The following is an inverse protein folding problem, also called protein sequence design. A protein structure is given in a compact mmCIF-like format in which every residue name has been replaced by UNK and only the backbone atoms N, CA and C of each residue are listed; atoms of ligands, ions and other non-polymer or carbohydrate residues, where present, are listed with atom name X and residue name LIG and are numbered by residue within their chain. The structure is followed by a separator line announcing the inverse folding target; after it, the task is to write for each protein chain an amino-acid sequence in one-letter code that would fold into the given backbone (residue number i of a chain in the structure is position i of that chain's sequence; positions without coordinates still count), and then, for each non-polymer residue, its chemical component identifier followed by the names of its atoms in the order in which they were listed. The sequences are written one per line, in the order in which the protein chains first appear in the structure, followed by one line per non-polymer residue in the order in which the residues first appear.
data_IF_050951615780
#
_entry.id   IF_050951615780
#
_cell.length_a   1.000
_cell.length_b   1.000
_cell.length_c   1.000
_cell.angle_alpha   90.00
_cell.angle_beta   90.00
_cell.angle_gamma   90.00
#
_symmetry.space_group_name_H-M   'P 1'
#
loop_
_entity.id
_entity.type
_entity.pdbx_description
1 polymer ?
#
# COMPACT_ATOMS: atom_id res chain seq x y z
N UNK A 1 33.80 34.13 -4.15
CA UNK A 1 32.73 33.60 -4.64
C UNK A 1 33.25 32.36 -5.27
N UNK A 2 32.75 30.92 -4.43
CA UNK A 2 33.40 29.69 -4.82
C UNK A 2 31.89 28.69 -4.75
N UNK A 3 32.58 28.22 -5.50
CA UNK A 3 31.29 27.26 -6.77
C UNK A 3 31.73 25.41 -5.58
N UNK A 4 30.25 24.87 -5.14
CA UNK A 4 30.77 23.81 -3.99
C UNK A 4 30.41 23.05 -5.80
N UNK A 5 31.06 21.70 -5.70
CA UNK A 5 31.56 20.68 -6.51
C UNK A 5 30.57 19.48 -5.92
N UNK A 6 29.81 18.91 -6.75
CA UNK A 6 29.04 17.79 -6.85
C UNK A 6 28.87 16.97 -6.04
N UNK A 7 28.29 16.26 -4.88
CA UNK A 7 28.25 15.01 -4.05
C UNK A 7 27.82 13.96 -4.62
N UNK A 8 28.70 12.68 -5.08
CA UNK A 8 28.21 11.63 -5.60
C UNK A 8 27.26 10.86 -4.43
N UNK A 9 26.48 10.17 -5.41
CA UNK A 9 25.32 9.41 -3.75
C UNK A 9 25.32 8.04 -4.33
N UNK A 10 26.25 7.12 -3.72
CA UNK A 10 26.52 6.23 -3.63
C UNK A 10 25.45 5.47 -3.03
N UNK A 11 24.50 4.79 -4.25
CA UNK A 11 23.32 3.69 -3.19
C UNK A 11 23.92 2.46 -2.93
N UNK A 12 23.51 1.54 -2.02
CA UNK A 12 24.06 0.56 -1.47
C UNK A 12 24.22 -0.49 -2.63
N UNK A 13 25.63 -0.77 -2.49
CA UNK A 13 25.89 -2.00 -3.51
C UNK A 13 25.18 -3.29 -3.04
N UNK A 14 24.43 -3.93 -3.87
CA UNK A 14 23.84 -5.40 -3.77
C UNK A 14 25.41 -5.90 -3.81
N UNK A 15 25.86 -6.92 -3.02
CA UNK A 15 26.99 -8.10 -3.74
C UNK A 15 26.19 -8.94 -4.45
N UNK A 16 27.16 -9.19 -5.93
CA UNK A 16 27.31 -9.76 -6.65
C UNK A 16 27.39 -11.14 -6.18
N UNK A 17 26.34 -12.11 -6.39
CA UNK A 17 26.51 -13.61 -6.19
C UNK A 17 27.43 -14.60 -7.44
N UNK A 18 28.73 -15.31 -7.26
CA UNK A 18 29.37 -15.48 -8.25
C UNK A 18 28.68 -17.35 -8.10
N UNK A 19 28.55 -17.27 -10.11
CA UNK A 19 27.92 -18.44 -9.98
C UNK A 19 29.53 -19.84 -9.99
N UNK A 20 29.66 -20.47 -9.62
CA UNK A 20 29.99 -21.35 -10.15
C UNK A 20 29.51 -22.23 -11.63
N UNK A 21 30.70 -22.24 -12.58
CA UNK A 21 30.54 -23.42 -13.82
C UNK A 21 30.10 -24.91 -13.18
N UNK A 22 29.28 -25.29 -13.97
CA UNK A 22 29.54 -26.74 -14.08
C UNK A 22 28.92 -27.36 -15.68
N UNK A 23 30.13 -27.73 -15.86
CA UNK A 23 29.99 -28.27 -17.30
C UNK A 23 29.39 -29.59 -17.46
N UNK A 24 28.57 -29.97 -18.53
CA UNK A 24 27.82 -31.21 -18.61
C UNK A 24 28.51 -32.29 -19.14
N UNK A 25 27.60 -33.42 -18.48
CA UNK A 25 27.92 -34.69 -19.07
C UNK A 25 26.24 -35.35 -19.51
N UNK A 26 27.12 -36.05 -20.27
CA UNK A 26 26.67 -36.67 -21.33
C UNK A 26 26.31 -37.92 -21.22
N UNK A 27 25.14 -39.07 -20.93
CA UNK A 27 25.38 -40.22 -21.27
C UNK A 27 23.40 -41.26 -22.04
N UNK A 28 23.14 -42.06 -22.11
CA UNK A 28 22.32 -41.79 -23.54
C UNK A 28 21.59 -43.56 -23.38
N UNK A 29 20.56 -43.35 -24.19
CA UNK A 29 19.99 -44.71 -24.65
C UNK A 29 18.56 -45.52 -23.99
N UNK A 30 18.02 -45.52 -24.92
CA UNK A 30 16.70 -46.68 -25.16
C UNK A 30 15.35 -46.31 -24.45
N UNK A 31 14.47 -46.21 -24.49
CA UNK A 31 14.03 -47.12 -26.04
C UNK A 31 12.56 -47.64 -26.34
N UNK A 32 11.80 -46.86 -27.23
CA UNK A 32 10.50 -47.55 -28.04
C UNK A 32 9.37 -48.17 -27.15
N UNK A 33 8.13 -47.66 -27.67
CA UNK A 33 7.00 -48.40 -27.91
C UNK A 33 5.60 -47.08 -27.89
N UNK A 34 5.08 -46.80 -28.72
CA UNK A 34 4.34 -47.24 -29.08
C UNK A 34 2.74 -47.15 -29.10
N UNK A 35 2.08 -46.34 -29.79
CA UNK A 35 0.76 -46.00 -29.26
C UNK A 35 0.13 -44.96 -29.79
N UNK A 36 -0.28 -44.52 -31.12
CA UNK A 36 -0.61 -43.49 -32.21
C UNK A 36 -2.14 -43.93 -32.06
N UNK A 37 -3.30 -43.02 -30.99
CA UNK A 37 -4.13 -43.57 -31.64
C UNK A 37 -4.77 -42.11 -31.79
N UNK A 38 -5.52 -41.87 -32.96
CA UNK A 38 -6.03 -41.22 -33.72
C UNK A 38 -7.21 -40.29 -33.11
N UNK A 39 -7.19 -38.77 -33.01
CA UNK A 39 -8.04 -37.82 -32.63
C UNK A 39 -9.48 -38.05 -34.11
N UNK A 40 -10.31 -37.48 -33.06
CA UNK A 40 -11.87 -37.41 -34.51
C UNK A 40 -11.66 -35.95 -35.16
N UNK A 41 -11.42 -35.50 -36.36
CA UNK A 41 -11.58 -34.54 -36.90
C UNK A 41 -12.84 -33.84 -36.73
N UNK A 42 -13.33 -33.08 -35.63
CA UNK A 42 -14.14 -32.11 -35.77
C UNK A 42 -14.31 -30.62 -36.90
N UNK A 43 -14.99 -30.98 -37.90
CA UNK A 43 -15.55 -30.60 -38.96
C UNK A 43 -15.83 -29.10 -38.61
N UNK A 44 -15.40 -27.98 -39.22
CA UNK A 44 -16.10 -26.63 -38.62
C UNK A 44 -17.16 -26.47 -39.33
N UNK A 45 -18.11 -26.01 -38.34
CA UNK A 45 -19.96 -25.36 -38.50
C UNK A 45 -19.35 -24.36 -39.19
N UNK A 46 -20.04 -23.94 -40.33
CA UNK A 46 -20.13 -22.44 -40.68
C UNK A 46 -20.61 -21.61 -40.23
N UNK A 47 -20.13 -20.51 -39.72
CA UNK A 47 -20.57 -19.52 -38.98
C UNK A 47 -22.01 -18.50 -39.67
N UNK A 48 -22.93 -18.30 -39.46
CA UNK A 48 -23.62 -17.39 -39.73
C UNK A 48 -23.38 -16.05 -40.13
N UNK A 49 -23.05 -15.23 -41.27
CA UNK A 49 -22.44 -14.20 -41.79
C UNK A 49 -23.21 -13.44 -40.87
N UNK A 50 -22.66 -12.32 -40.24
CA UNK A 50 -22.66 -11.41 -39.49
C UNK A 50 -23.45 -10.15 -40.40
N UNK A 51 -24.64 -9.62 -40.48
CA UNK A 51 -24.84 -8.37 -41.41
C UNK A 51 -24.44 -7.23 -40.62
N UNK A 52 -23.40 -6.33 -41.87
CA UNK A 52 -23.25 -5.36 -41.39
C UNK A 52 -24.12 -4.03 -41.44
N UNK A 53 -24.24 -3.03 -40.30
CA UNK A 53 -25.24 -2.69 -40.58
C UNK A 53 -24.63 -1.63 -41.60
N UNK A 54 -25.87 -0.68 -41.92
CA UNK A 54 -25.35 1.04 -43.06
C UNK A 54 -25.10 2.01 -41.97
N UNK A 55 -24.18 2.28 -42.91
CA UNK A 55 -23.18 3.93 -42.55
C UNK A 55 -24.28 4.84 -42.68
N UNK A 56 -24.21 5.58 -41.23
CA UNK A 56 -24.84 6.77 -40.94
C UNK A 56 -24.20 7.55 -41.91
N UNK A 57 -25.44 8.52 -42.40
CA UNK A 57 -25.28 9.75 -43.18
C UNK A 57 -24.32 10.56 -42.33
N UNK A 58 -23.30 11.76 -42.64
CA UNK A 58 -22.52 12.63 -42.33
C UNK A 58 -23.61 13.55 -41.53
N UNK A 59 -23.17 13.92 -40.27
CA UNK A 59 -24.24 15.40 -40.17
C UNK A 59 -23.00 16.22 -39.83
N UNK A 60 -23.50 17.35 -40.70
CA UNK A 60 -22.61 18.92 -41.42
C UNK A 60 -22.66 19.30 -39.88
N UNK A 61 -22.36 19.58 -38.86
CA UNK A 61 -21.87 20.49 -37.86
C UNK A 61 -21.15 22.12 -38.26
N UNK A 62 -21.68 22.90 -38.97
CA UNK A 62 -21.07 24.14 -39.18
C UNK A 62 -21.17 24.85 -37.39
N UNK A 63 -19.67 24.57 -37.15
CA UNK A 63 -19.13 25.31 -35.74
C UNK A 63 -19.33 26.77 -36.19
N UNK A 64 -20.58 27.45 -35.69
CA UNK A 64 -20.20 28.83 -35.10
C UNK A 64 -19.02 29.36 -34.44
N UNK A 65 -18.50 29.44 -34.54
CA UNK A 65 -17.61 30.36 -33.07
C UNK A 65 -18.57 31.61 -32.43
N UNK A 66 -18.66 31.50 -31.30
CA UNK A 66 -18.94 32.12 -30.10
C UNK A 66 -18.04 32.62 -29.54
N UNK A 67 -17.01 33.47 -29.64
CA UNK A 67 -16.33 34.10 -28.74
C UNK A 67 -17.52 34.95 -27.40
N UNK A 68 -17.24 34.49 -26.28
CA UNK A 68 -17.75 34.90 -24.91
C UNK A 68 -16.78 35.12 -24.71
N UNK A 69 -16.09 36.39 -24.77
CA UNK A 69 -15.26 37.58 -23.60
C UNK A 69 -15.91 37.86 -22.30
N UNK A 70 -15.90 36.77 -21.22
CA UNK A 70 -16.32 37.73 -20.14
C UNK A 70 -14.97 38.29 -19.74
N UNK A 71 -14.49 39.55 -19.50
CA UNK A 71 -13.89 40.40 -18.09
C UNK A 71 -14.92 40.42 -17.31
N UNK A 72 -14.68 39.81 -15.62
CA UNK A 72 -14.30 40.28 -14.31
C UNK A 72 -12.93 40.18 -13.48
N UNK A 73 -12.54 41.62 -13.22
CA UNK A 73 -12.15 41.37 -12.41
C UNK A 73 -12.98 41.95 -11.26
N UNK A 74 -12.78 41.53 -9.96
CA UNK A 74 -12.40 41.86 -8.82
C UNK A 74 -12.22 41.03 -7.11
N UNK A 75 -11.59 41.32 -7.02
CA UNK A 75 -10.63 41.32 -5.46
C UNK A 75 -11.60 40.76 -4.43
N UNK A 76 -10.73 39.94 -3.67
CA UNK A 76 -11.45 39.78 -1.96
C UNK A 76 -12.26 38.48 -1.26
N UNK A 77 -11.36 37.45 -0.88
CA UNK A 77 -11.04 37.10 0.61
C UNK A 77 -11.38 35.69 0.18
N UNK A 78 -9.37 35.34 0.77
CA UNK A 78 -9.15 34.14 1.02
C UNK A 78 -9.74 33.42 2.44
N UNK A 79 -11.15 32.63 2.00
CA UNK A 79 -11.38 31.81 3.45
C UNK A 79 -11.19 31.02 3.75
N UNK A 80 -9.60 30.79 4.22
CA UNK A 80 -8.95 29.88 4.85
C UNK A 80 -9.67 29.33 5.96
N UNK A 81 -10.68 28.06 5.61
CA UNK A 81 -11.78 28.05 6.85
C UNK A 81 -10.65 26.55 7.04
N UNK A 82 -9.83 27.15 8.27
CA UNK A 82 -8.86 25.94 8.90
C UNK A 82 -10.28 25.07 9.39
N UNK A 83 -9.88 23.44 8.78
CA UNK A 83 -10.24 22.47 9.44
C UNK A 83 -9.69 22.15 10.80
N UNK A 84 -9.74 23.15 12.07
CA UNK A 84 -9.20 22.53 13.22
C UNK A 84 -10.55 21.40 13.19
N UNK A 85 -10.22 20.27 13.34
CA UNK A 85 -10.84 18.88 14.12
C UNK A 85 -10.59 19.17 15.49
N UNK A 86 -11.59 19.75 16.31
CA UNK A 86 -11.97 19.08 17.60
C UNK A 86 -11.82 17.56 17.62
N UNK A 87 -10.62 16.88 18.43
CA UNK A 87 -11.19 15.83 18.69
C UNK A 87 -12.91 15.10 19.59
N UNK A 88 -13.50 14.23 18.55
CA UNK A 88 -14.26 13.58 19.41
C UNK A 88 -14.38 13.19 21.17
N UNK A 89 -14.14 13.98 22.11
CA UNK A 89 -13.62 13.48 23.66
C UNK A 89 -14.64 11.62 23.53
N UNK A 90 -13.38 10.92 23.53
CA UNK A 90 -12.84 10.23 24.45
C UNK A 90 -12.20 10.57 25.74
N UNK A 91 -12.77 10.19 26.93
CA UNK A 91 -12.09 10.43 28.38
C UNK A 91 -11.00 10.19 28.27
N UNK A 92 -9.85 10.51 27.58
CA UNK A 92 -8.41 9.69 27.77
C UNK A 92 -8.04 10.42 28.48
N UNK A 93 -7.21 9.79 29.78
CA UNK A 93 -6.62 10.44 30.92
C UNK A 93 -5.68 10.96 30.83
N UNK A 94 -5.81 12.83 31.00
CA UNK A 94 -5.04 13.70 30.63
C UNK A 94 -4.16 13.23 30.32
N UNK A 95 -3.17 14.49 29.43
CA UNK A 95 -1.68 14.24 28.88
C UNK A 95 -0.73 14.22 30.43
N UNK A 96 0.02 13.20 30.76
CA UNK A 96 0.74 13.51 31.73
C UNK A 96 2.29 14.53 31.18
N UNK A 97 2.23 15.40 31.29
CA UNK A 97 3.38 16.70 30.68
C UNK A 97 4.24 15.79 30.68
N UNK A 98 5.44 15.27 29.79
CA UNK A 98 6.69 15.32 30.07
C UNK A 98 7.81 16.11 29.70
N UNK A 99 8.73 16.22 30.15
CA UNK A 99 9.89 17.10 30.40
C UNK A 99 10.17 17.88 28.82
N UNK A 100 10.12 19.16 28.59
CA UNK A 100 10.89 19.67 27.30
C UNK A 100 11.82 18.96 27.03
N UNK A 101 12.12 18.97 25.53
CA UNK A 101 13.23 18.59 24.75
C UNK A 101 14.06 19.57 24.70
N UNK A 102 15.67 19.94 24.58
CA UNK A 102 16.48 20.49 24.21
C UNK A 102 16.09 21.05 22.91
N UNK A 103 15.32 20.59 22.29
CA UNK A 103 15.14 20.83 20.32
C UNK A 103 13.68 21.44 20.11
N UNK A 104 13.01 22.13 20.95
CA UNK A 104 11.59 23.51 21.18
C UNK A 104 10.57 22.35 20.99
N UNK A 105 10.44 21.06 21.21
CA UNK A 105 9.56 20.29 21.18
C UNK A 105 9.23 20.18 22.45
N UNK A 106 7.83 19.65 22.42
CA UNK A 106 7.20 19.34 23.62
C UNK A 106 6.77 17.22 23.39
N UNK A 107 6.90 16.46 24.52
CA UNK A 107 6.66 14.82 24.25
C UNK A 107 5.35 14.69 24.36
N UNK A 108 4.52 14.43 24.52
CA UNK A 108 2.81 14.11 25.10
C UNK A 108 3.14 12.71 25.48
N UNK A 109 2.56 12.17 26.20
CA UNK A 109 2.17 10.53 26.30
C UNK A 109 0.47 10.55 26.65
N UNK A 110 0.19 9.41 25.75
CA UNK A 110 -1.09 9.15 25.40
C UNK A 110 -1.52 7.71 25.26
N UNK A 111 -2.35 7.19 25.97
CA UNK A 111 -3.00 5.48 25.96
C UNK A 111 -3.59 5.42 25.38
N UNK A 112 -3.84 4.20 24.72
CA UNK A 112 -4.71 3.51 23.89
C UNK A 112 -5.10 3.74 22.56
N UNK A 113 -3.92 3.81 21.45
CA UNK A 113 -2.88 2.90 22.39
C UNK A 113 -1.65 3.95 22.65
N UNK A 114 -0.58 3.17 23.51
CA UNK A 114 0.50 3.86 23.98
C UNK A 114 1.31 4.74 23.13
N UNK A 115 1.50 6.14 23.05
CA UNK A 115 2.22 6.87 22.16
C UNK A 115 2.16 8.06 22.11
N UNK A 116 3.23 8.80 21.90
CA UNK A 116 3.82 9.70 21.79
C UNK A 116 3.78 10.64 20.66
N UNK A 117 3.22 11.78 21.26
CA UNK A 117 2.58 12.98 20.21
C UNK A 117 3.78 14.14 20.77
N UNK A 118 4.03 14.19 19.42
CA UNK A 118 5.28 15.91 19.46
C UNK A 118 4.88 16.77 19.12
N UNK A 119 4.90 17.74 19.44
CA UNK A 119 4.01 19.01 19.36
C UNK A 119 5.54 20.71 19.59
N UNK A 120 5.34 21.33 18.51
CA UNK A 120 6.18 22.20 18.17
C UNK A 120 5.31 23.49 19.67
N UNK A 121 6.49 24.46 19.41
CA UNK A 121 6.54 25.44 21.03
C UNK A 121 5.14 26.29 20.42
N UNK A 122 4.58 26.18 19.69
CA UNK A 122 2.85 26.43 19.20
C UNK A 122 1.79 25.90 19.95
N UNK A 123 2.01 24.49 20.22
CA UNK A 123 0.94 23.36 20.54
C UNK A 123 0.73 22.87 19.03
N UNK A 124 1.30 22.76 17.73
CA UNK A 124 0.91 22.11 16.58
C UNK A 124 1.52 20.72 16.63
N UNK A 125 0.89 19.58 16.31
CA UNK A 125 1.09 18.37 16.57
C UNK A 125 2.03 18.09 15.42
N UNK A 126 3.36 17.31 15.20
CA UNK A 126 4.41 17.66 14.13
C UNK A 126 4.43 15.86 13.77
N UNK A 127 4.48 15.26 14.90
CA UNK A 127 4.62 13.73 14.29
C UNK A 127 3.66 13.32 15.65
N UNK A 128 3.22 11.95 15.34
CA UNK A 128 2.80 10.76 16.45
C UNK A 128 3.36 9.06 16.28
N UNK A 129 3.89 8.95 17.54
CA UNK A 129 5.09 7.67 17.30
C UNK A 129 4.09 6.89 18.37
N UNK A 130 3.98 5.26 17.66
CA UNK A 130 3.35 4.35 18.73
C UNK A 130 4.05 3.00 18.86
N UNK A 131 4.18 2.99 20.42
CA UNK A 131 4.96 2.39 21.32
C UNK A 131 4.87 0.24 20.44
N UNK A 132 6.12 0.49 20.13
CA UNK A 132 6.26 -0.87 19.65
C UNK A 132 6.18 -1.08 17.52
N UNK A 133 5.48 0.27 17.37
CA UNK A 133 5.06 0.68 16.05
C UNK A 133 6.81 0.44 14.96
N UNK A 134 6.87 0.81 13.96
CA UNK A 134 8.55 1.63 13.02
C UNK A 134 7.44 2.43 12.58
N UNK A 135 5.99 2.87 11.85
CA UNK A 135 4.87 3.94 11.31
C UNK A 135 5.47 5.09 12.16
N UNK A 136 5.50 6.10 11.50
CA UNK A 136 5.32 7.14 12.21
C UNK A 136 4.83 8.25 11.20
N UNK A 137 3.58 8.61 11.92
CA UNK A 137 2.81 9.56 11.08
C UNK A 137 3.47 10.80 11.24
N UNK A 138 4.04 11.92 10.57
CA UNK A 138 4.32 13.45 10.55
C UNK A 138 3.29 14.00 10.33
N UNK A 139 3.64 15.25 10.28
CA UNK A 139 2.68 16.01 9.65
C UNK A 139 3.50 17.18 8.73
N UNK A 140 2.86 16.75 7.24
CA UNK A 140 3.69 17.99 6.10
C UNK A 140 2.39 19.01 5.58
N UNK A 141 2.63 18.74 3.97
CA UNK A 141 1.76 19.97 3.47
C UNK A 141 1.04 19.55 2.93
N UNK A 142 -0.45 19.89 2.85
CA UNK A 142 -1.73 19.06 2.52
C UNK A 142 -1.42 18.50 1.20
N UNK A 143 -1.71 17.70 1.00
CA UNK A 143 -2.04 16.47 0.00
C UNK A 143 -3.08 15.64 -0.79
N UNK A 144 -3.30 15.71 -1.77
CA UNK A 144 -4.21 14.92 -2.50
C UNK A 144 -4.11 13.35 -3.07
N UNK A 145 -5.03 12.63 -3.21
CA UNK A 145 -4.83 11.35 -3.96
C UNK A 145 -6.23 10.82 -4.57
N UNK A 146 -5.78 10.82 -6.09
CA UNK A 146 -7.27 10.78 -6.83
C UNK A 146 -7.26 9.09 -7.56
N UNK A 147 -8.50 8.69 -8.21
CA UNK A 147 -8.37 7.26 -8.67
C UNK A 147 -9.48 7.58 -9.47
N UNK A 148 -9.67 8.74 -10.64
CA UNK A 148 -10.95 9.01 -11.33
C UNK A 148 -11.98 8.30 -12.03
N UNK A 149 -10.98 7.15 -12.59
CA UNK A 149 -11.64 5.54 -13.19
C UNK A 149 -12.63 4.99 -12.14
N UNK A 150 -12.27 4.71 -10.74
CA UNK A 150 -12.83 3.59 -9.75
C UNK A 150 -13.28 4.33 -9.04
N UNK A 151 -13.42 5.54 -8.75
CA UNK A 151 -14.40 6.10 -7.80
C UNK A 151 -13.94 8.17 -7.45
N UNK A 152 -15.46 8.87 -7.67
CA UNK A 152 -15.17 10.31 -8.22
C UNK A 152 -14.61 11.00 -6.47
N UNK A 153 -14.41 9.85 -5.69
CA UNK A 153 -13.55 10.70 -4.43
C UNK A 153 -12.13 10.78 -4.09
N UNK A 154 -12.20 12.12 -3.81
CA UNK A 154 -10.77 12.36 -3.30
C UNK A 154 -9.98 12.07 -1.81
N UNK A 155 -9.04 11.80 -1.59
CA UNK A 155 -8.25 11.52 0.19
C UNK A 155 -7.69 12.82 -0.06
N UNK A 156 -8.33 13.47 0.65
CA UNK A 156 -7.37 14.50 1.77
C UNK A 156 -6.27 14.19 3.10
N UNK A 157 -5.15 14.51 3.05
CA UNK A 157 -4.38 14.21 4.31
C UNK A 157 -2.65 15.53 4.33
N UNK A 158 -2.75 15.85 5.44
CA UNK A 158 -1.14 16.60 5.55
C UNK A 158 -0.22 15.30 6.16
N UNK A 159 -0.52 14.25 6.12
CA UNK A 159 0.27 13.06 7.00
C UNK A 159 1.54 13.17 5.73
N UNK A 160 2.58 12.50 6.54
CA UNK A 160 3.25 11.77 5.65
C UNK A 160 4.04 10.61 6.81
N UNK A 161 3.91 9.50 6.64
CA UNK A 161 3.99 8.08 7.01
C UNK A 161 5.71 7.64 6.62
N UNK A 162 6.41 7.69 7.60
CA UNK A 162 7.97 7.31 7.65
C UNK A 162 7.93 5.98 8.74
N UNK A 163 9.13 5.35 8.28
CA UNK A 163 9.33 4.35 8.53
C UNK A 163 10.90 4.52 9.78
N UNK A 164 10.63 4.25 11.42
CA UNK A 164 11.58 4.30 11.93
C UNK A 164 12.70 3.04 11.61
N UNK A 165 14.09 3.24 12.03
CA UNK A 165 14.88 2.07 11.97
C UNK A 165 14.69 0.86 13.06
N UNK A 166 14.19 1.40 14.08
CA UNK A 166 13.55 0.32 15.22
C UNK A 166 12.48 0.41 15.57
N UNK A 167 11.51 -0.49 16.14
CA UNK A 167 10.64 0.23 16.75
C UNK A 167 10.34 1.20 18.06
N UNK A 168 9.26 2.07 17.82
CA UNK A 168 8.80 3.18 18.96
C UNK A 168 9.59 2.57 20.19
N UNK A 169 9.65 3.34 21.00
CA UNK A 169 9.66 2.98 22.96
C UNK A 169 9.89 4.62 23.05
N UNK A 170 9.01 4.49 24.48
CA UNK A 170 8.38 6.03 25.08
C UNK A 170 9.87 6.64 25.42
N UNK A 171 10.57 6.34 25.77
CA UNK A 171 11.95 6.91 26.15
C UNK A 171 12.92 7.07 24.98
N UNK A 172 12.97 6.79 23.36
CA UNK A 172 13.38 7.17 22.51
C UNK A 172 13.52 8.10 22.08
N UNK A 173 12.62 9.02 22.43
CA UNK A 173 12.69 10.90 22.36
C UNK A 173 14.09 11.55 22.83
N UNK A 174 14.71 10.68 24.09
CA UNK A 174 15.90 11.25 24.29
C UNK A 174 16.94 11.23 24.47
N UNK A 175 16.98 10.18 23.49
CA UNK A 175 18.16 9.61 22.57
C UNK A 175 18.54 10.33 21.19
N UNK A 176 19.72 10.55 20.82
CA UNK A 176 20.54 11.06 19.83
C UNK A 176 20.09 10.40 18.43
N UNK A 177 20.16 9.07 18.31
CA UNK A 177 19.21 8.45 17.15
C UNK A 177 18.04 8.79 16.98
N UNK A 178 16.85 9.13 17.32
CA UNK A 178 15.50 9.36 16.91
C UNK A 178 15.96 11.34 16.65
N UNK A 179 16.67 12.32 17.32
CA UNK A 179 16.60 13.56 17.39
C UNK A 179 17.28 13.55 15.85
N UNK A 180 18.40 12.78 15.57
CA UNK A 180 18.81 13.20 13.91
C UNK A 180 17.89 12.28 12.73
N UNK A 181 17.48 10.99 13.52
CA UNK A 181 16.00 10.75 12.73
C UNK A 181 15.16 11.50 12.20
N UNK A 182 14.60 12.43 13.34
CA UNK A 182 13.65 13.07 12.80
C UNK A 182 13.94 14.59 12.75
N UNK A 183 14.85 14.91 12.49
CA UNK A 183 14.79 15.88 12.26
C UNK A 183 15.24 15.91 10.20
N UNK A 184 15.96 14.99 10.51
CA UNK A 184 15.98 14.31 9.11
C UNK A 184 14.93 13.71 7.89
N UNK A 185 13.87 13.28 8.92
CA UNK A 185 12.91 12.73 8.53
C UNK A 185 11.82 13.82 8.24
N UNK A 186 11.51 14.99 8.79
CA UNK A 186 10.85 15.88 8.12
C UNK A 186 11.16 16.68 7.00
N UNK A 187 12.45 16.93 6.79
CA UNK A 187 12.99 17.24 5.65
C UNK A 187 13.20 16.66 4.47
N UNK A 188 13.07 15.25 4.63
CA UNK A 188 12.98 14.29 3.86
C UNK A 188 11.84 14.07 3.06
N UNK A 189 11.70 14.65 1.44
CA UNK A 189 11.40 14.77 0.00
C UNK A 189 10.73 13.49 -0.97
N UNK A 190 11.55 12.53 -0.51
CA UNK A 190 11.35 11.24 -0.99
C UNK A 190 9.84 10.82 -0.74
N UNK A 191 9.23 9.57 -1.81
CA UNK A 191 8.08 8.94 -1.47
C UNK A 191 7.67 8.23 0.09
N UNK A 192 6.91 8.79 0.47
CA UNK A 192 6.48 8.38 1.84
C UNK A 192 5.08 7.06 1.49
N UNK A 193 5.07 6.20 2.73
CA UNK A 193 3.83 5.18 2.72
C UNK A 193 3.02 5.36 1.54
N UNK A 194 2.52 6.86 1.80
CA UNK A 194 0.72 6.90 0.89
C UNK A 194 1.40 6.96 -0.43
N UNK A 195 2.55 7.99 -0.91
CA UNK A 195 2.94 7.85 -2.29
C UNK A 195 3.42 6.96 -2.76
N UNK A 196 4.07 5.31 -1.66
CA UNK A 196 3.98 4.49 -2.88
C UNK A 196 3.02 3.75 -2.79
N UNK A 197 1.93 4.08 -1.91
CA UNK A 197 0.92 3.36 -2.69
C UNK A 197 -0.35 3.47 -3.77
N UNK A 198 -0.08 5.20 -3.83
CA UNK A 198 -0.34 5.86 -5.05
C UNK A 198 0.84 5.59 -6.17
N UNK A 199 1.38 4.70 -6.15
CA UNK A 199 2.67 4.32 -7.30
C UNK A 199 2.31 2.83 -7.77
N UNK A 200 0.89 2.23 -7.32
CA UNK A 200 0.41 0.86 -7.95
C UNK A 200 -0.99 1.00 -8.37
N UNK A 201 -1.87 2.38 -8.02
CA UNK A 201 -2.99 2.48 -8.45
C UNK A 201 -3.25 2.31 -10.13
N UNK A 202 -4.64 2.51 -10.24
CA UNK A 202 -5.13 1.95 -11.89
C UNK A 202 -4.31 3.19 -13.00
N UNK A 203 -3.14 3.00 -13.97
CA UNK A 203 -2.68 3.98 -14.72
C UNK A 203 -1.81 4.73 -14.21
N UNK A 204 -1.05 4.09 -12.74
CA UNK A 204 0.40 4.63 -12.19
C UNK A 204 1.11 4.57 -13.46
N UNK A 205 2.33 5.29 -13.55
CA UNK A 205 3.24 5.47 -14.62
C UNK A 205 4.06 4.15 -14.06
N UNK A 206 4.49 3.34 -15.00
CA UNK A 206 5.69 2.23 -14.97
C UNK A 206 7.28 3.03 -14.67
N UNK A 207 7.79 2.45 -13.40
CA UNK A 207 9.16 3.22 -13.19
C UNK A 207 9.92 2.10 -13.24
N UNK A 208 11.32 1.94 -13.61
CA UNK A 208 12.16 0.67 -13.59
C UNK A 208 13.70 1.51 -13.09
N UNK A 209 14.08 0.19 -12.71
CA UNK A 209 15.51 0.60 -11.90
C UNK A 209 16.62 0.50 -12.95
N UNK A 210 17.51 0.86 -12.57
CA UNK A 210 19.03 0.75 -13.08
C UNK A 210 19.19 -0.79 -13.79
N UNK A 211 18.89 -1.60 -13.43
CA UNK A 211 18.95 -3.01 -13.86
C UNK A 211 17.45 -3.34 -14.91
N UNK A 212 16.94 -2.04 -14.67
CA UNK A 212 15.49 -2.06 -15.82
C UNK A 212 14.16 -3.04 -14.80
N UNK A 213 14.28 -3.38 -13.82
CA UNK A 213 13.10 -3.68 -12.98
C UNK A 213 11.85 -2.62 -12.51
N UNK A 214 11.14 -3.40 -12.82
CA UNK A 214 10.08 -2.16 -12.46
C UNK A 214 9.60 -2.41 -11.28
N UNK A 215 9.83 -0.97 -10.25
CA UNK A 215 9.64 -0.94 -9.04
C UNK A 215 8.54 -0.40 -8.64
N UNK A 216 8.05 0.03 -9.37
CA UNK A 216 6.48 1.06 -9.67
C UNK A 216 5.86 1.15 -10.85
N UNK A 217 4.55 1.19 -10.74
CA UNK A 217 3.56 1.78 -11.98
C UNK A 217 2.05 -0.18 -11.63
N UNK A 218 0.80 0.75 -12.74
CA UNK A 218 0.13 -0.02 -12.24
C UNK A 218 0.41 -1.50 -12.01
N UNK A 219 -0.28 -2.14 -11.42
CA UNK A 219 -0.37 -3.30 -10.62
C UNK A 219 -1.53 -4.34 -11.11
N UNK A 220 -1.92 -5.74 -11.20
CA UNK A 220 -2.99 -6.30 -11.81
C UNK A 220 -2.92 -7.22 -10.69
N UNK A 221 -4.21 -7.38 -10.04
CA UNK A 221 -5.00 -8.24 -9.12
C UNK A 221 -4.21 -9.82 -10.02
N UNK A 222 -5.04 -10.24 -10.88
CA UNK A 222 -4.73 -11.76 -11.59
C UNK A 222 -4.19 -12.37 -11.15
N UNK A 223 -5.26 -13.31 -9.91
CA UNK A 223 -4.99 -14.46 -9.36
C UNK A 223 -4.67 -15.86 -10.58
N UNK A 224 -4.03 -16.69 -10.31
CA UNK A 224 -4.28 -17.58 -11.30
C UNK A 224 -5.27 -18.25 -11.71
N UNK A 225 -5.38 -18.59 -13.07
CA UNK A 225 -6.28 -19.41 -13.91
C UNK A 225 -6.65 -20.52 -12.50
N UNK A 226 -8.26 -21.16 -12.88
CA UNK A 226 -8.10 -22.08 -11.24
C UNK A 226 -7.70 -23.45 -11.41
N UNK A 227 -6.39 -23.87 -12.25
CA UNK A 227 -5.95 -24.99 -12.90
C UNK A 227 -4.88 -25.71 -11.84
N UNK A 228 -4.70 -26.04 -10.59
CA UNK A 228 -3.97 -26.25 -9.61
C UNK A 228 -5.29 -27.08 -8.93
N UNK A 229 -5.75 -27.52 -9.14
CA UNK A 229 -6.65 -28.96 -8.71
C UNK A 229 -6.65 -29.11 -6.96
N UNK A 230 -5.68 -28.59 -6.68
CA UNK A 230 -5.66 -28.79 -5.31
C UNK A 230 -5.90 -27.68 -4.12
N UNK A 231 -6.63 -26.53 -4.92
CA UNK A 231 -6.62 -25.11 -4.42
C UNK A 231 -5.51 -24.49 -3.78
N UNK A 232 -4.33 -24.94 -3.92
CA UNK A 232 -3.53 -24.66 -3.19
C UNK A 232 -2.83 -23.37 -3.57
N UNK A 233 -2.87 -22.74 -5.02
CA UNK A 233 -2.20 -21.66 -5.85
C UNK A 233 -1.77 -20.49 -5.03
N UNK A 234 -0.86 -20.41 -4.27
CA UNK A 234 -0.09 -18.99 -3.44
C UNK A 234 -0.60 -18.09 -4.50
N UNK A 235 -1.54 -16.82 -3.82
CA UNK A 235 -1.62 -15.68 -5.08
C UNK A 235 -0.68 -14.40 -5.41
N UNK A 236 -0.58 -13.94 -6.15
CA UNK A 236 0.67 -13.17 -6.77
C UNK A 236 1.14 -12.28 -5.47
N UNK A 237 2.61 -12.25 -5.42
CA UNK A 237 2.83 -11.58 -3.90
C UNK A 237 3.89 -10.68 -4.75
N UNK A 238 4.58 -9.74 -3.76
CA UNK A 238 5.86 -8.53 -4.13
C UNK A 238 6.90 -8.98 -5.39
N UNK A 239 7.23 -10.13 -5.37
CA UNK A 239 7.96 -10.94 -6.10
C UNK A 239 7.66 -11.42 -7.46
N UNK A 240 5.95 -11.81 -7.73
CA UNK A 240 5.92 -11.76 -8.78
C UNK A 240 5.75 -10.36 -9.42
N UNK A 241 4.88 -9.67 -8.92
CA UNK A 241 4.87 -8.02 -9.60
C UNK A 241 6.10 -7.69 -9.85
N UNK A 242 7.71 -7.61 -9.54
CA UNK A 242 8.81 -7.49 -9.88
C UNK A 242 9.42 -8.15 -11.09
N UNK A 243 8.88 -9.14 -10.70
CA UNK A 243 9.56 -10.55 -11.98
C UNK A 243 11.08 -10.40 -11.44
N UNK A 244 11.52 -10.56 -10.26
CA UNK A 244 12.28 -10.73 -9.77
C UNK A 244 12.72 -11.95 -8.54
N UNK A 245 13.28 -12.79 -8.54
CA UNK A 245 13.53 -13.70 -7.51
C UNK A 245 13.88 -13.30 -5.92
N UNK A 246 13.62 -13.65 -4.80
CA UNK A 246 13.95 -12.56 -3.73
C UNK A 246 14.20 -13.58 -2.47
N UNK A 247 15.51 -13.79 -2.08
CA UNK A 247 15.66 -13.97 -0.78
C UNK A 247 15.34 -13.30 0.68
N UNK A 248 14.62 -14.27 1.69
CA UNK A 248 14.22 -14.06 2.85
C UNK A 248 15.01 -14.26 3.81
N UNK A 249 15.03 -13.16 4.46
CA UNK A 249 16.09 -13.74 5.92
C UNK A 249 16.06 -15.06 6.60
N UNK A 250 15.46 -16.09 6.13
CA UNK A 250 15.41 -17.52 6.83
C UNK A 250 15.93 -18.44 5.88
N UNK A 251 17.01 -17.82 4.88
CA UNK A 251 17.45 -18.62 3.30
C UNK A 251 16.87 -19.07 2.09
N UNK A 252 15.33 -18.91 2.77
CA UNK A 252 14.00 -18.95 1.79
C UNK A 252 14.33 -18.57 0.54
N UNK A 253 14.46 -18.77 -0.73
CA UNK A 253 14.07 -18.27 -1.99
C UNK A 253 12.94 -18.37 -2.35
N UNK A 254 12.22 -17.60 -3.01
CA UNK A 254 10.94 -17.28 -3.77
C UNK A 254 11.25 -16.97 -5.55
N UNK A 255 10.86 -17.68 -6.31
CA UNK A 255 11.18 -17.54 -7.79
C UNK A 255 9.83 -16.46 -8.31
N UNK A 256 9.77 -15.67 -8.93
CA UNK A 256 8.75 -15.12 -9.44
C UNK A 256 8.27 -16.32 -10.31
N UNK A 257 7.03 -16.03 -10.71
CA UNK A 257 6.00 -17.33 -11.43
C UNK A 257 5.49 -16.30 -12.58
N UNK A 258 5.90 -17.50 -13.47
CA UNK A 258 5.50 -17.49 -15.23
C UNK A 258 4.02 -16.57 -14.96
N UNK A 259 3.64 -15.66 -15.98
CA UNK A 259 2.37 -15.21 -15.85
C UNK A 259 2.06 -14.51 -15.11
N UNK A 260 2.68 -13.96 -14.05
CA UNK A 260 2.17 -12.93 -13.02
C UNK A 260 3.30 -11.68 -12.42
N UNK A 261 3.71 -11.39 -14.09
CA UNK A 261 4.50 -10.43 -13.89
C UNK A 261 3.66 -9.00 -13.70
N UNK A 262 3.89 -8.41 -13.14
CA UNK A 262 3.07 -6.93 -12.34
C UNK A 262 1.90 -7.37 -11.65
N UNK A 263 1.37 -8.55 -10.93
CA UNK A 263 0.64 -8.67 -10.69
C UNK A 263 0.97 -8.91 -9.05
N UNK A 264 0.05 -8.42 -8.17
CA UNK A 264 -0.09 -8.38 -6.56
C UNK A 264 -1.17 -8.49 -5.80
N UNK A 265 -1.48 -9.67 -4.61
CA UNK A 265 -2.87 -9.98 -4.23
C UNK A 265 -2.91 -8.54 -3.01
N UNK A 266 -3.60 -8.35 -2.09
CA UNK A 266 -3.64 -7.60 -0.92
C UNK A 266 -2.47 -7.71 0.26
N UNK A 267 -2.31 -8.86 0.38
CA UNK A 267 -1.39 -9.01 1.25
C UNK A 267 0.32 -8.93 0.84
N UNK A 268 0.24 -9.39 -0.40
CA UNK A 268 1.63 -8.91 -1.29
C UNK A 268 1.37 -7.64 -1.83
N UNK A 269 0.45 -6.70 -1.45
CA UNK A 269 0.58 -5.39 -2.13
C UNK A 269 1.27 -4.32 -0.94
N UNK A 270 0.61 -4.97 0.38
CA UNK A 270 1.36 -4.49 1.41
C UNK A 270 2.61 -4.67 1.68
N UNK A 271 3.20 -6.24 1.50
CA UNK A 271 4.39 -5.92 1.41
C UNK A 271 5.62 -5.90 0.18
N UNK A 272 4.81 -5.46 -0.39
CA UNK A 272 5.75 -4.51 -1.78
C UNK A 272 5.82 -3.02 -1.22
N UNK A 273 4.91 -2.42 -0.53
CA UNK A 273 4.94 -1.23 -0.37
C UNK A 273 5.82 -1.28 1.26
N UNK A 274 5.39 -2.16 1.84
CA UNK A 274 5.78 -2.10 3.40
C UNK A 274 7.34 -2.36 3.58
N UNK A 275 7.38 -3.91 2.44
CA UNK A 275 8.78 -4.92 2.90
C UNK A 275 9.66 -4.10 1.75
N UNK A 276 9.22 -4.23 0.43
CA UNK A 276 10.24 -4.04 -0.79
C UNK A 276 10.69 -2.86 -0.91
N UNK A 277 9.93 -1.70 -0.89
CA UNK A 277 9.83 -0.46 -1.19
C UNK A 277 10.41 0.33 0.06
N UNK A 278 9.99 -0.08 1.06
CA UNK A 278 10.45 0.83 2.19
C UNK A 278 11.19 0.02 3.22
N UNK A 279 11.04 -1.33 3.31
CA UNK A 279 12.83 -2.07 3.54
C UNK A 279 12.36 -2.85 5.22
N UNK A 280 10.86 -2.77 5.68
CA UNK A 280 10.56 -3.80 6.67
C UNK A 280 10.43 -4.98 6.28
N UNK A 281 11.21 -5.29 6.91
CA UNK A 281 11.58 -7.31 7.06
C UNK A 281 10.27 -7.89 6.39
N UNK A 282 10.13 -9.19 5.61
CA UNK A 282 9.71 -9.60 4.78
C UNK A 282 9.92 -11.52 5.58
N UNK A 283 8.66 -11.74 5.99
CA UNK A 283 9.13 -13.41 5.91
C UNK A 283 8.38 -14.04 5.05
N UNK A 284 9.04 -15.37 5.01
CA UNK A 284 8.89 -16.05 3.75
C UNK A 284 7.45 -17.27 4.24
N UNK A 285 7.39 -17.18 5.20
CA UNK A 285 6.14 -17.75 5.71
C UNK A 285 5.14 -17.29 6.60
N UNK A 286 3.90 -17.58 6.59
CA UNK A 286 3.23 -16.90 7.12
C UNK A 286 2.75 -16.89 8.80
N UNK A 287 3.19 -18.39 9.30
CA UNK A 287 2.72 -19.10 10.93
C UNK A 287 3.97 -19.22 11.39
N UNK A 288 5.35 -18.95 11.21
CA UNK A 288 6.53 -19.45 11.56
C UNK A 288 7.27 -17.99 11.50
N UNK A 289 7.67 -17.77 12.74
CA UNK A 289 8.76 -16.57 13.77
C UNK A 289 8.04 -15.05 13.78
N UNK A 290 8.89 -14.65 14.48
CA UNK A 290 8.73 -13.29 15.13
C UNK A 290 8.99 -11.96 14.48
N UNK A 291 8.80 -11.03 14.41
CA UNK A 291 8.91 -9.97 13.89
C UNK A 291 8.70 -10.11 11.82
N UNK A 292 8.81 -9.16 11.27
CA UNK A 292 8.60 -8.86 9.79
C UNK A 292 7.15 -8.92 9.41
N UNK A 293 6.87 -8.59 7.99
CA UNK A 293 5.38 -9.12 7.63
C UNK A 293 5.02 -10.26 7.05
N UNK A 294 4.21 -11.17 7.66
CA UNK A 294 3.78 -12.49 6.85
C UNK A 294 3.34 -11.87 5.64
N UNK A 295 3.03 -13.60 4.78
CA UNK A 295 2.82 -13.80 3.36
C UNK A 295 1.31 -13.67 3.41
N UNK A 296 -0.14 -13.87 4.33
CA UNK A 296 -0.94 -14.14 4.76
C UNK A 296 -2.06 -12.80 5.44
N UNK A 297 -2.82 -12.23 4.91
CA UNK A 297 -3.74 -11.32 5.97
C UNK A 297 -3.89 -11.90 7.58
N UNK A 298 -3.99 -13.04 7.56
CA UNK A 298 -4.10 -13.85 8.77
C UNK A 298 -2.87 -13.77 9.38
N UNK A 299 -1.77 -14.05 8.89
CA UNK A 299 -0.76 -13.95 9.78
C UNK A 299 -0.13 -12.73 9.95
N UNK A 300 -0.66 -11.43 8.82
CA UNK A 300 -0.48 -10.16 9.55
C UNK A 300 -1.32 -9.77 10.68
N UNK A 301 -2.55 -10.20 10.88
CA UNK A 301 -3.51 -9.89 11.68
C UNK A 301 -3.02 -10.72 13.13
N UNK A 302 -2.51 -12.25 13.06
CA UNK A 302 -1.74 -12.76 14.08
C UNK A 302 -0.54 -12.29 14.79
N UNK A 303 0.21 -12.13 13.87
CA UNK A 303 1.78 -12.24 13.91
C UNK A 303 2.93 -10.58 13.32
N UNK A 304 2.14 -10.21 12.69
CA UNK A 304 2.45 -9.21 12.30
C UNK A 304 3.22 -8.10 13.08
N UNK A 305 4.40 -7.37 13.00
CA UNK A 305 5.11 -6.44 13.42
C UNK A 305 4.07 -5.16 13.87
N UNK A 306 4.82 -4.67 14.66
CA UNK A 306 3.92 -3.43 15.59
C UNK A 306 3.06 -3.69 16.77
N UNK A 307 1.95 -2.62 16.71
CA UNK A 307 1.02 -2.86 17.50
C UNK A 307 -0.27 -2.90 17.38
N UNK A 308 -1.42 -3.49 17.89
CA UNK A 308 -2.30 -4.05 17.40
C UNK A 308 -3.25 -3.00 18.10
N UNK A 309 -3.41 -1.56 17.22
CA UNK A 309 -4.62 -0.07 17.43
C UNK A 309 -5.72 -0.81 18.00
N UNK A 310 -6.28 -1.72 17.28
CA UNK A 310 -7.88 -2.15 17.75
C UNK A 310 -8.02 -3.15 17.39
N UNK A 311 -9.01 -3.71 17.42
CA UNK A 311 -9.75 -5.52 17.62
C UNK A 311 -11.16 -5.51 18.18
N UNK A 312 -11.75 -5.70 17.52
CA UNK A 312 -13.32 -6.32 17.83
C UNK A 312 -13.49 -8.08 17.32
N UNK A 313 -13.75 -8.52 17.27
CA UNK A 313 -14.22 -10.06 16.79
C UNK A 313 -15.60 -10.17 16.84
N UNK A 314 -16.71 -9.11 17.17
CA UNK A 314 -17.76 -9.25 16.89
C UNK A 314 -18.11 -8.27 15.86
N UNK A 315 -17.41 -7.46 15.76
CA UNK A 315 -17.94 -6.11 15.02
C UNK A 315 -17.13 -5.26 14.69
N UNK A 316 -16.94 -4.20 13.56
CA UNK A 316 -16.12 -3.19 13.63
C UNK A 316 -14.92 -2.54 14.69
N UNK A 317 -14.53 -2.79 14.83
CA UNK A 317 -13.42 -1.83 15.96
C UNK A 317 -13.82 -0.63 15.66
N UNK A 318 -13.37 0.07 17.04
CA UNK A 318 -13.57 2.18 17.34
C UNK A 318 -12.32 2.27 16.17
N UNK A 319 -12.64 3.49 15.10
CA UNK A 319 -11.64 3.97 14.22
C UNK A 319 -11.06 5.62 15.03
N UNK A 320 -11.20 5.43 16.53
CA UNK A 320 -10.83 6.79 17.59
C UNK A 320 -9.15 6.78 17.12
N UNK A 321 -8.76 5.65 17.49
CA UNK A 321 -6.97 5.79 17.11
C UNK A 321 -6.96 5.26 15.68
N UNK A 322 -6.96 5.07 14.84
CA UNK A 322 -7.04 4.91 13.46
C UNK A 322 -5.82 6.00 12.90
N UNK A 323 -4.48 5.71 12.21
CA UNK A 323 -3.89 6.99 11.67
C UNK A 323 -3.88 6.17 10.15
N UNK A 324 -3.34 6.80 9.28
CA UNK A 324 -2.97 7.06 8.08
C UNK A 324 -1.49 6.09 7.83
N UNK A 325 -1.56 5.00 7.11
CA UNK A 325 -0.60 4.13 6.78
C UNK A 325 -1.09 2.92 7.55
N UNK A 326 -2.10 3.05 8.89
CA UNK A 326 -2.27 1.67 9.70
C UNK A 326 -3.29 0.76 8.51
N UNK A 327 -2.54 -0.60 8.67
CA UNK A 327 -3.28 -1.74 8.17
C UNK A 327 -4.22 -1.96 9.05
N UNK A 328 -5.18 -2.04 8.02
CA UNK A 328 -7.21 -2.70 8.07
C UNK A 328 -7.14 -3.66 8.12
N UNK A 329 -7.51 -4.69 8.86
CA UNK A 329 -7.52 -6.02 8.50
C UNK A 329 -9.42 -6.90 8.47
N UNK A 330 -9.80 -7.63 7.11
CA UNK A 330 -11.02 -7.74 7.37
C UNK A 330 -11.74 -9.02 7.28
N UNK A 331 -12.53 -9.25 8.09
CA UNK A 331 -13.10 -10.92 7.84
C UNK A 331 -14.19 -10.49 7.07
N UNK A 332 -14.07 -11.46 5.89
CA UNK A 332 -14.95 -11.50 4.61
C UNK A 332 -14.79 -13.28 3.72
N UNK A 333 -14.84 -14.06 4.51
CA UNK A 333 -14.27 -15.76 4.37
C UNK A 333 -15.85 -16.34 4.88
N UNK A 334 -16.31 -17.45 4.35
CA UNK A 334 -17.78 -17.61 4.00
C UNK A 334 -18.43 -17.76 5.67
N UNK A 335 -17.43 -18.00 6.86
CA UNK A 335 -17.98 -17.62 8.51
C UNK A 335 -17.99 -16.23 8.95
N UNK A 336 -17.27 -15.26 7.96
CA UNK A 336 -17.37 -14.11 8.68
C UNK A 336 -16.42 -13.62 9.83
N UNK A 337 -15.68 -14.59 10.40
CA UNK A 337 -14.64 -14.40 11.46
C UNK A 337 -13.00 -14.84 10.72
N UNK A 338 -12.37 -15.14 9.88
CA UNK A 338 -11.20 -15.76 9.84
C UNK A 338 -10.84 -14.21 8.85
N UNK A 339 -9.57 -13.63 9.15
CA UNK A 339 -8.71 -12.70 8.61
C UNK A 339 -8.77 -12.91 7.11
N UNK A 340 -9.30 -12.52 5.98
CA UNK A 340 -8.89 -12.70 4.74
C UNK A 340 -8.25 -11.92 3.68
N UNK A 341 -8.80 -10.41 4.14
CA UNK A 341 -8.14 -9.50 3.44
C UNK A 341 -7.50 -8.53 4.38
N UNK A 342 -6.88 -7.33 3.71
CA UNK A 342 -5.58 -6.19 4.35
C UNK A 342 -5.97 -5.47 3.59
N UNK A 343 -5.55 -4.03 3.69
CA UNK A 343 -5.60 -2.88 3.21
C UNK A 343 -4.51 -2.05 3.80
N UNK A 344 -4.46 -0.98 3.73
CA UNK A 344 -3.61 0.46 3.88
C UNK A 344 -4.21 1.59 3.86
N UNK A 345 -4.93 2.30 5.47
CA UNK A 345 -5.79 3.60 5.73
C UNK A 345 -5.16 4.71 4.89
N UNK A 346 -5.37 5.49 4.10
CA UNK A 346 -5.07 6.54 3.64
C UNK A 346 -5.43 7.90 4.12
N UNK A 347 -6.65 8.01 4.78
CA UNK A 347 -7.60 9.51 5.31
C UNK A 347 -8.71 9.46 4.97
N UNK A 348 -9.13 10.43 5.17
CA UNK A 348 -10.41 11.09 5.31
C UNK A 348 -10.73 11.52 3.78
N UNK A 349 -11.67 10.66 2.64
CA UNK A 349 -12.13 11.39 1.75
C UNK A 349 -12.87 13.00 1.80
N UNK A 350 -13.05 13.87 1.11
CA UNK A 350 -14.10 14.68 0.34
C UNK A 350 -15.16 14.67 1.41
N UNK A 351 -15.50 14.01 1.45
CA UNK A 351 -17.25 13.69 2.70
C UNK A 351 -16.53 13.36 3.93
N UNK A 352 -15.23 13.25 4.32
CA UNK A 352 -14.75 13.22 5.63
C UNK A 352 -14.48 12.00 5.88
N UNK A 353 -14.91 10.52 4.91
CA UNK A 353 -14.82 9.34 5.21
C UNK A 353 -13.99 8.26 4.96
N UNK A 354 -13.44 7.64 6.17
CA UNK A 354 -12.10 7.03 6.31
C UNK A 354 -12.01 5.93 5.24
N UNK A 355 -10.99 6.24 4.17
CA UNK A 355 -10.63 5.96 2.96
C UNK A 355 -9.27 4.66 3.48
N UNK A 356 -9.42 3.51 2.63
CA UNK A 356 -8.18 2.61 2.78
C UNK A 356 -7.67 2.13 0.73
N UNK A 357 -6.78 1.56 0.30
CA UNK A 357 -6.16 1.45 -0.43
C UNK A 357 -5.96 -0.11 0.16
N UNK A 358 -6.31 -1.21 -0.85
CA UNK A 358 -5.80 -2.66 -1.28
C UNK A 358 -6.12 -3.31 -2.75
N UNK A 359 -5.36 -4.16 -2.66
CA UNK A 359 -5.60 -5.01 -4.14
C UNK A 359 -6.62 -5.79 -3.87
N UNK A 360 -7.81 -5.67 -5.47
CA UNK A 360 -8.88 -6.18 -5.15
C UNK A 360 -8.89 -6.90 -6.44
N UNK A 361 -9.16 -8.17 -6.56
CA UNK A 361 -9.76 -9.13 -7.66
C UNK A 361 -10.97 -8.05 -8.67
N UNK A 362 -11.65 -7.44 -7.98
CA UNK A 362 -12.80 -7.32 -8.69
C UNK A 362 -12.37 -5.81 -9.93
N UNK A 363 -11.45 -4.89 -8.81
CA UNK A 363 -10.31 -3.84 -9.57
C UNK A 363 -10.08 -4.30 -10.64
N UNK A 364 -9.04 -5.56 -10.62
CA UNK A 364 -8.04 -6.00 -11.44
C UNK A 364 -6.58 -4.80 -10.60
N UNK A 365 -6.52 -4.90 -9.27
CA UNK A 365 -5.61 -4.25 -9.04
C UNK A 365 -5.65 -3.22 -7.71
N UNK A 366 -4.14 -3.01 -6.83
CA UNK A 366 -4.64 -2.01 -5.85
C UNK A 366 -5.18 -0.40 -6.36
N UNK A 367 -6.30 -0.24 -5.05
CA UNK A 367 -7.39 0.81 -5.43
C UNK A 367 -7.71 1.51 -4.11
N UNK A 368 -8.47 2.54 -4.27
CA UNK A 368 -9.19 3.42 -3.07
C UNK A 368 -10.65 3.55 -3.24
N UNK A 369 -10.83 2.94 -4.75
CA UNK A 369 -12.17 3.03 -5.28
C UNK A 369 -13.27 2.70 -4.85
N UNK A 370 -14.49 2.47 -5.94
CA UNK A 370 -15.68 1.51 -5.26
C UNK A 370 -15.73 0.65 -5.85
N UNK A 371 -15.06 0.04 -7.20
CA UNK A 371 -15.22 -0.61 -7.45
C UNK A 371 -15.29 -2.10 -6.79
N UNK A 372 -16.44 -3.36 -6.59
CA UNK A 372 -16.32 -4.64 -5.28
C UNK A 372 -16.74 -3.99 -4.58
N UNK A 373 -16.57 -2.91 -4.23
CA UNK A 373 -17.53 -2.46 -2.85
C UNK A 373 -16.74 -0.96 -2.63
N UNK A 374 -17.25 -0.13 -2.01
CA UNK A 374 -16.83 1.15 -1.27
C UNK A 374 -15.91 1.29 -0.31
N UNK A 375 -14.45 1.84 -0.93
CA UNK A 375 -13.52 1.77 -0.03
C UNK A 375 -13.41 2.47 1.32
N UNK A 376 -14.32 2.41 2.35
CA UNK A 376 -14.65 2.91 3.28
C UNK A 376 -14.84 2.00 4.85
N UNK A 377 -14.35 2.41 5.68
CA UNK A 377 -13.86 1.71 6.99
C UNK A 377 -15.57 2.27 7.62
N UNK A 378 -16.09 3.01 7.32
CA UNK A 378 -17.43 3.42 8.67
C UNK A 378 -18.45 3.55 7.63
N UNK A 379 -19.73 3.08 8.01
CA UNK A 379 -21.20 2.94 7.57
C UNK A 379 -21.44 1.33 7.38
N UNK A 380 -22.50 1.79 6.45
CA UNK A 380 -23.53 0.20 6.08
C UNK A 380 -22.35 -0.88 5.27
N UNK A 381 -21.52 -0.21 4.93
CA UNK A 381 -20.37 -1.03 3.62
C UNK A 381 -20.12 -2.19 3.76
N UNK A 382 -19.45 -3.05 2.43
CA UNK A 382 -19.28 -4.41 3.12
C UNK A 382 -18.04 -4.55 3.81
N UNK A 383 -17.23 -3.48 3.45
CA UNK A 383 -15.94 -3.73 4.44
C UNK A 383 -15.34 -2.55 5.22
N UNK A 384 -16.35 -1.80 6.03
CA UNK A 384 -17.00 -1.26 7.67
C UNK A 384 -17.60 -2.41 8.54
N UNK A 385 -18.43 -3.13 7.68
CA UNK A 385 -18.99 -4.57 8.72
C UNK A 385 -18.02 -5.62 8.92
N UNK A 386 -17.41 -5.51 7.78
CA UNK A 386 -16.17 -6.85 7.72
C UNK A 386 -14.55 -6.73 8.47
N UNK A 387 -14.21 -5.30 8.92
CA UNK A 387 -13.33 -4.85 9.53
C UNK A 387 -13.53 -5.38 10.93
N UNK A 388 -12.09 -6.01 11.33
CA UNK A 388 -12.02 -6.67 12.80
C UNK A 388 -10.89 -6.40 13.36
N UNK A 389 -9.72 -5.89 13.02
CA UNK A 389 -8.59 -5.13 13.26
C UNK A 389 -8.09 -4.19 12.58
N UNK A 390 -7.02 -3.22 13.70
CA UNK A 390 -6.33 -2.37 13.04
C UNK A 390 -5.22 -2.41 13.32
N UNK A 391 -4.07 -2.63 13.08
CA UNK A 391 -2.42 -2.75 13.06
C UNK A 391 -1.55 -1.15 12.38
N UNK A 392 -0.44 -0.83 13.32
CA UNK A 392 0.03 -0.15 13.02
C UNK A 392 1.40 -0.78 13.37
N UNK A 393 2.25 -0.44 12.32
CA UNK A 393 3.28 -1.69 12.11
C UNK A 393 4.80 -0.80 12.59
#
# INVERSE_FOLDING_TARGET
MSHPTPVDRHGPAHPAAAMPDAAPTSNPGRGRHAGRAAAPTVEPRPHPAVAVPPARPAVDERFGTVVVVVAALLLGTASVVGFVRRPVGHRAAGPVPTAPGGDGYTYDRLTDPARTVVRAAGGAVVAVLTDGSRTVRLTGPPRRFTEPRLTPRTVHTDARVRLLPRPWRATAYRTGWFADWFARARDDRSPDVLDVVAQYLDGAPEQRDRAGVRFAGDAAYRAPADDDGDGRAESPDFHDYLGVPWSFPDGATRQPTDGRYGNVDGPGFVRLVYGYRLGLRLRSRADTGTGGLPRTAAGIAARGSGTLVARDRSGPPSLGALQEGDLVLFADGPAGTAITRVGIYLGPDDNGRPRFAASRSRADGPTFGDTGGRAELDGGGHYARSLRAIRRL
#
